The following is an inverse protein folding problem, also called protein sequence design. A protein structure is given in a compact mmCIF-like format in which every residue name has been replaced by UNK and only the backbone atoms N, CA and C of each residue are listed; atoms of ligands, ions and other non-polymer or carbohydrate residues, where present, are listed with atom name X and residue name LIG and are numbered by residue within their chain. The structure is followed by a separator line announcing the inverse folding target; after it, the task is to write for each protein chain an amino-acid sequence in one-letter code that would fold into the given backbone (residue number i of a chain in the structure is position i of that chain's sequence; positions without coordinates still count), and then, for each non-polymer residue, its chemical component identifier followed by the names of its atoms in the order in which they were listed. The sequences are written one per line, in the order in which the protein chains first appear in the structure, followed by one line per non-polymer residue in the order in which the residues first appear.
data_IF_669316384762
#
_entry.id   IF_669316384762
#
_cell.length_a   1.000
_cell.length_b   1.000
_cell.length_c   1.000
_cell.angle_alpha   90.00
_cell.angle_beta   90.00
_cell.angle_gamma   90.00
#
_symmetry.space_group_name_H-M   'P 1'
#
loop_
_entity.id
_entity.type
_entity.pdbx_description
1 polymer ?
#
# COMPACT_ATOMS: atom_id res chain seq x y z
N UNK A 1 -2.74 -3.77 -4.28
CA UNK A 1 -3.20 -3.77 -2.68
C UNK A 1 -4.57 -3.79 -2.39
N UNK A 2 -5.17 -3.35 -3.06
CA UNK A 2 -6.73 -3.49 -2.75
C UNK A 2 -7.42 -4.80 -1.48
N UNK A 3 -7.09 -5.98 -2.27
CA UNK A 3 -7.29 -6.93 -1.59
C UNK A 3 -6.79 -7.75 -0.79
N UNK A 4 -5.38 -7.26 -0.35
CA UNK A 4 -4.76 -7.20 0.59
C UNK A 4 -5.19 -6.83 2.03
N UNK A 5 -5.84 -5.49 1.97
CA UNK A 5 -6.63 -5.19 3.02
C UNK A 5 -7.52 -5.47 3.73
N UNK A 6 -8.97 -5.97 2.66
CA UNK A 6 -9.76 -6.66 2.74
C UNK A 6 -9.69 -8.37 3.57
N UNK A 7 -8.50 -8.74 3.15
CA UNK A 7 -8.14 -10.43 3.73
C UNK A 7 -8.07 -9.89 5.40
N UNK A 8 -6.81 -8.50 5.83
CA UNK A 8 -6.52 -8.64 6.89
C UNK A 8 -7.73 -7.50 7.87
N UNK A 9 -8.47 -7.36 7.35
CA UNK A 9 -9.51 -6.75 8.07
C UNK A 9 -10.34 -7.76 8.21
N UNK A 10 -10.77 -8.66 7.45
CA UNK A 10 -11.83 -9.72 8.00
C UNK A 10 -10.89 -10.83 9.29
N UNK A 11 -9.79 -10.44 8.96
CA UNK A 11 -9.08 -11.55 10.07
C UNK A 11 -8.74 -10.67 11.64
N UNK A 12 -9.41 -9.13 11.61
CA UNK A 12 -9.73 -8.42 12.73
C UNK A 12 -7.77 -7.84 12.67
N UNK A 13 -7.42 -7.83 11.99
CA UNK A 13 -6.10 -7.12 11.66
C UNK A 13 -6.14 -5.91 11.91
N UNK A 14 -5.27 -4.82 12.04
CA UNK A 14 -5.28 -3.18 11.72
C UNK A 14 -3.84 -3.52 10.96
N UNK A 15 -4.20 -2.59 9.42
CA UNK A 15 -2.97 -2.39 8.91
C UNK A 15 -2.38 -1.14 9.05
N UNK A 16 -1.63 -0.39 9.61
CA UNK A 16 -0.41 0.79 10.18
C UNK A 16 0.03 1.43 8.98
N UNK A 17 0.67 0.36 8.07
CA UNK A 17 1.78 1.19 7.41
C UNK A 17 1.82 -0.03 6.23
N UNK A 18 1.84 0.43 4.70
CA UNK A 18 2.47 -0.67 3.63
C UNK A 18 4.05 -0.52 3.44
N UNK A 19 4.41 -0.85 2.89
CA UNK A 19 6.15 -0.31 2.56
C UNK A 19 6.25 -1.99 1.23
N UNK A 20 7.00 -0.91 -0.05
CA UNK A 20 7.45 -1.83 -1.10
C UNK A 20 9.25 -1.02 -1.44
N UNK A 21 10.09 -2.08 -1.74
CA UNK A 21 11.40 -1.27 -2.29
C UNK A 21 11.26 -0.10 -3.37
N UNK A 22 10.06 -0.92 -4.49
CA UNK A 22 10.20 0.14 -5.74
C UNK A 22 8.65 0.64 -5.80
N UNK A 23 8.72 2.03 -6.23
CA UNK A 23 7.41 2.75 -6.70
C UNK A 23 7.42 3.18 -8.37
N UNK A 24 5.97 2.42 -9.02
CA UNK A 24 5.63 3.38 -10.02
C UNK A 24 4.94 4.20 -10.04
N UNK A 25 5.14 5.59 -10.09
CA UNK A 25 3.83 6.99 -9.53
C UNK A 25 2.81 6.77 -10.49
N UNK A 26 2.89 6.41 -11.94
CA UNK A 26 1.97 6.69 -13.04
C UNK A 26 0.85 5.38 -12.78
N UNK A 27 1.13 4.71 -12.15
CA UNK A 27 0.42 3.44 -11.84
C UNK A 27 -0.76 3.65 -10.55
N UNK A 28 -0.39 5.07 -9.78
CA UNK A 28 -1.48 5.54 -9.14
C UNK A 28 -1.47 4.48 -7.72
N UNK A 29 -0.59 3.57 -7.47
CA UNK A 29 -0.33 3.02 -6.15
C UNK A 29 -0.98 3.22 -4.86
N UNK A 30 -0.70 4.45 -4.09
CA UNK A 30 -0.87 5.06 -3.07
C UNK A 30 -2.31 5.15 -2.94
N UNK A 31 -2.99 5.48 -4.83
CA UNK A 31 -4.30 5.96 -4.50
C UNK A 31 -5.35 4.81 -4.05
N UNK A 32 -4.64 3.57 -4.02
CA UNK A 32 -5.20 2.19 -3.85
C UNK A 32 -4.78 1.46 -2.40
N UNK A 33 -4.59 2.39 -1.67
CA UNK A 33 -3.78 2.33 -0.25
C UNK A 33 -4.37 3.19 1.10
N UNK A 34 -6.07 3.33 0.30
CA UNK A 34 -7.26 3.69 1.78
C UNK A 34 -6.69 5.11 2.91
N UNK A 35 -5.56 5.68 1.65
CA UNK A 35 -5.02 6.88 2.64
C UNK A 35 -4.10 6.38 3.90
N UNK A 36 -3.35 5.08 3.99
CA UNK A 36 -2.67 4.57 4.74
C UNK A 36 -1.21 4.89 4.15
N UNK A 37 -0.28 5.18 5.07
CA UNK A 37 0.95 5.41 5.15
C UNK A 37 2.06 4.26 3.99
N UNK A 38 2.68 4.45 2.61
CA UNK A 38 3.49 3.86 2.27
C UNK A 38 4.86 4.38 2.06
N UNK A 39 5.43 3.61 2.83
CA UNK A 39 7.00 3.85 3.21
C UNK A 39 7.73 3.15 1.34
N UNK A 40 8.75 3.74 0.41
CA UNK A 40 9.51 3.21 -0.45
C UNK A 40 10.63 3.62 -0.61
N UNK A 41 11.71 2.80 -0.76
CA UNK A 41 13.00 2.69 -0.93
C UNK A 41 13.54 3.62 -2.19
N UNK A 42 12.78 2.95 -3.28
CA UNK A 42 13.04 3.75 -4.51
C UNK A 42 11.90 4.32 -5.39
N UNK A 43 11.24 5.43 -5.85
CA UNK A 43 10.64 5.40 -6.98
C UNK A 43 11.59 5.52 -8.29
N UNK A 44 10.50 5.29 -8.80
CA UNK A 44 11.01 5.48 -10.49
C UNK A 44 10.32 6.45 -11.29
N UNK A 45 11.19 6.93 -12.28
CA UNK A 45 11.13 8.35 -12.59
C UNK A 45 11.32 8.07 -14.26
#
# INVERSE_FOLDING_TARGET
MNIFFTVLERVGAEVIECACVIELPELKGRERLEGKPLYVLVEYR
#
